data_IF_613257230231
#
_entry.id   IF_613257230231
#
_cell.length_a   1.000
_cell.length_b   1.000
_cell.length_c   1.000
_cell.angle_alpha   90.00
_cell.angle_beta   90.00
_cell.angle_gamma   90.00
#
_symmetry.space_group_name_H-M   'P 1'
#
loop_
_entity.id
_entity.type
_entity.pdbx_description
1 polymer ?
#
# COMPACT_ATOMS: atom_id res chain seq x y z
N UNK A 1 -27.90 -22.14 -73.32
CA UNK A 1 -27.25 -21.20 -73.81
C UNK A 1 -27.11 -20.58 -72.62
N UNK A 2 -25.84 -21.12 -71.45
CA UNK A 2 -25.29 -20.22 -70.86
C UNK A 2 -25.57 -18.90 -70.25
N UNK A 3 -25.79 -18.64 -69.25
CA UNK A 3 -25.67 -17.55 -68.07
C UNK A 3 -24.42 -17.72 -68.12
N UNK A 4 -23.56 -16.64 -68.67
CA UNK A 4 -22.08 -16.15 -68.23
C UNK A 4 -21.94 -15.59 -66.89
N UNK A 5 -21.11 -16.73 -65.75
CA UNK A 5 -20.79 -16.37 -64.41
C UNK A 5 -20.05 -15.69 -63.68
N UNK A 6 -19.41 -14.95 -65.29
CA UNK A 6 -18.44 -13.53 -65.17
C UNK A 6 -18.95 -12.37 -64.45
N UNK A 7 -20.27 -12.18 -65.11
CA UNK A 7 -20.66 -10.71 -64.38
C UNK A 7 -21.60 -10.96 -63.63
N UNK A 8 -22.19 -12.20 -62.81
CA UNK A 8 -22.63 -12.03 -61.52
C UNK A 8 -21.08 -11.83 -60.30
N UNK A 9 -20.19 -12.32 -60.59
CA UNK A 9 -18.88 -12.44 -60.16
C UNK A 9 -18.27 -10.92 -59.79
N UNK A 10 -18.25 -10.20 -60.77
CA UNK A 10 -17.70 -8.89 -61.04
C UNK A 10 -18.79 -7.61 -59.99
N UNK A 11 -19.76 -8.05 -59.86
CA UNK A 11 -21.14 -7.29 -58.90
C UNK A 11 -21.07 -7.43 -57.42
N UNK A 12 -20.25 -8.55 -57.44
CA UNK A 12 -20.22 -9.37 -55.79
C UNK A 12 -18.99 -8.49 -54.95
N UNK A 13 -18.51 -7.38 -55.93
CA UNK A 13 -16.71 -7.14 -55.16
C UNK A 13 -16.88 -5.97 -55.11
N UNK A 14 -18.52 -5.19 -55.41
CA UNK A 14 -18.34 -3.83 -54.88
C UNK A 14 -19.24 -3.46 -53.76
N UNK A 15 -19.63 -4.66 -52.59
CA UNK A 15 -20.40 -4.10 -51.55
C UNK A 15 -19.78 -4.82 -50.42
N UNK A 16 -18.63 -4.84 -50.78
CA UNK A 16 -17.69 -5.52 -49.40
C UNK A 16 -16.95 -4.06 -48.46
N UNK A 17 -17.38 -3.23 -48.26
CA UNK A 17 -16.78 -2.01 -47.41
C UNK A 17 -17.87 -1.68 -46.06
N UNK A 18 -18.50 -2.29 -45.57
CA UNK A 18 -18.98 -1.83 -44.14
C UNK A 18 -17.61 -2.08 -43.39
N UNK A 19 -17.04 -0.51 -43.10
CA UNK A 19 -16.23 -0.79 -42.52
C UNK A 19 -16.59 -0.71 -40.80
N UNK A 20 -16.32 -2.34 -40.22
CA UNK A 20 -16.38 -2.49 -38.97
C UNK A 20 -15.43 -1.69 -38.35
N UNK A 21 -15.59 -0.49 -37.62
CA UNK A 21 -14.93 0.03 -36.98
C UNK A 21 -15.31 -0.76 -35.23
N UNK A 22 -14.40 -1.81 -35.52
CA UNK A 22 -14.37 -2.55 -34.63
C UNK A 22 -13.80 -1.44 -33.62
N UNK A 23 -14.13 -1.13 -32.30
CA UNK A 23 -13.85 -0.14 -31.34
C UNK A 23 -12.18 -0.95 -30.51
N UNK A 24 -11.30 -0.76 -30.88
CA UNK A 24 -10.10 -1.15 -30.35
C UNK A 24 -9.82 -0.81 -28.91
N UNK A 25 -10.78 -1.46 -28.35
CA UNK A 25 -10.44 -0.96 -26.86
C UNK A 25 -9.55 -1.76 -26.30
N UNK A 26 -7.88 -0.75 -26.45
CA UNK A 26 -7.22 -1.47 -25.81
C UNK A 26 -7.57 -2.60 -24.69
N UNK A 27 -6.43 -3.92 -24.57
CA UNK A 27 -6.52 -4.97 -23.73
C UNK A 27 -6.59 -4.11 -22.07
N UNK A 28 -7.20 -3.69 -21.36
CA UNK A 28 -7.28 -3.05 -20.11
C UNK A 28 -6.41 -3.86 -19.17
N UNK A 29 -5.47 -3.73 -19.29
CA UNK A 29 -4.60 -4.31 -17.88
C UNK A 29 -4.86 -3.28 -17.00
N UNK A 30 -5.94 -3.42 -16.17
CA UNK A 30 -6.05 -2.74 -14.99
C UNK A 30 -5.00 -2.81 -14.18
N UNK A 31 -3.94 -2.47 -14.04
CA UNK A 31 -3.05 -2.16 -13.23
C UNK A 31 -3.71 -0.88 -12.00
N UNK A 32 -4.62 -1.33 -11.38
CA UNK A 32 -4.98 -1.17 -10.27
C UNK A 32 -3.89 -1.08 -8.93
N UNK A 33 -2.34 -0.46 -9.55
CA UNK A 33 -1.84 -0.07 -8.18
C UNK A 33 -2.08 0.20 -7.21
N UNK A 34 -2.79 -0.61 -5.90
CA UNK A 34 -2.97 -0.42 -4.52
C UNK A 34 -1.77 0.51 -4.24
N UNK A 35 -0.73 1.04 -4.75
CA UNK A 35 -0.09 1.61 -4.10
C UNK A 35 -0.28 2.94 -3.23
N UNK A 36 0.33 3.45 -2.37
CA UNK A 36 0.05 4.42 -1.21
C UNK A 36 -0.73 3.67 -0.05
N UNK A 37 -1.61 2.79 -0.38
CA UNK A 37 -2.80 2.34 0.54
C UNK A 37 -2.25 2.09 2.13
N UNK A 38 -1.05 1.86 2.13
CA UNK A 38 -0.19 0.95 3.28
C UNK A 38 0.91 1.59 3.88
N UNK A 39 1.20 2.89 3.11
CA UNK A 39 2.15 3.70 3.54
C UNK A 39 1.42 4.88 5.21
N UNK A 40 2.05 5.10 6.28
CA UNK A 40 2.00 6.08 7.15
C UNK A 40 0.75 6.95 6.93
N UNK A 41 0.98 7.70 5.66
CA UNK A 41 -0.03 8.68 5.32
C UNK A 41 -1.40 8.43 5.06
N UNK A 42 -1.61 7.65 4.26
CA UNK A 42 -2.52 6.55 3.99
C UNK A 42 -3.48 6.05 5.46
N UNK A 43 -2.72 5.73 6.57
CA UNK A 43 -3.49 5.66 7.72
C UNK A 43 -3.84 6.86 8.48
N UNK A 44 -3.01 8.11 8.53
CA UNK A 44 -3.31 8.89 8.96
C UNK A 44 -4.16 9.96 8.59
N UNK A 45 -4.52 9.58 7.09
CA UNK A 45 -5.74 10.11 6.25
C UNK A 45 -6.93 9.56 6.81
N UNK A 46 -7.02 8.76 7.64
CA UNK A 46 -8.32 7.98 7.98
C UNK A 46 -8.90 7.25 6.66
N UNK A 47 -8.58 6.96 5.80
CA UNK A 47 -9.32 6.61 4.49
C UNK A 47 -10.18 5.01 4.93
N UNK A 48 -8.92 4.73 5.27
CA UNK A 48 -9.99 3.23 6.15
C UNK A 48 -9.73 2.72 7.97
N UNK A 49 -10.94 2.31 8.17
CA UNK A 49 -10.86 1.90 9.16
C UNK A 49 -9.55 1.37 9.94
N UNK A 50 -9.14 1.64 11.07
CA UNK A 50 -8.02 1.04 11.64
C UNK A 50 -8.63 -0.49 12.99
N UNK A 51 -7.37 -1.40 12.49
CA UNK A 51 -7.82 -2.63 13.01
C UNK A 51 -7.82 -2.29 14.49
N UNK A 52 -9.10 -3.03 15.12
CA UNK A 52 -9.55 -2.83 16.44
C UNK A 52 -8.36 -3.05 17.49
N UNK A 53 -7.56 -3.95 17.24
CA UNK A 53 -6.02 -4.36 17.64
C UNK A 53 -5.21 -3.14 17.93
N UNK A 54 -5.01 -2.23 17.31
CA UNK A 54 -4.47 -1.01 17.21
C UNK A 54 -5.10 0.04 16.37
N UNK A 55 -6.21 0.48 18.04
CA UNK A 55 -7.03 1.96 17.11
C UNK A 55 -6.22 3.03 16.86
N UNK A 56 -6.60 3.86 16.60
CA UNK A 56 -6.25 5.79 16.18
C UNK A 56 -6.04 6.07 17.79
N UNK A 57 -6.57 5.82 18.97
CA UNK A 57 -6.46 6.77 19.98
C UNK A 57 -5.86 5.61 21.23
N UNK A 58 -5.29 4.65 20.29
CA UNK A 58 -3.96 4.17 21.49
C UNK A 58 -2.64 4.52 21.64
N UNK A 59 -2.08 4.56 22.56
CA UNK A 59 -0.92 5.47 22.68
C UNK A 59 0.22 4.09 22.43
N UNK A 60 1.54 4.57 21.91
CA UNK A 60 2.97 3.98 21.02
C UNK A 60 3.04 3.11 22.31
N UNK A 61 3.11 3.65 23.06
CA UNK A 61 3.53 3.22 24.78
C UNK A 61 2.74 1.76 25.21
N UNK A 62 1.30 1.42 24.93
CA UNK A 62 0.45 0.80 25.06
C UNK A 62 0.85 -0.58 23.78
N UNK A 63 0.88 0.19 22.93
CA UNK A 63 1.06 -1.08 21.41
C UNK A 63 2.41 -1.40 21.80
N UNK A 64 3.88 -0.71 22.04
CA UNK A 64 4.91 -1.63 21.50
C UNK A 64 5.70 -1.69 22.81
N UNK A 65 4.87 -1.42 24.39
CA UNK A 65 5.55 -1.67 25.57
C UNK A 65 6.56 -0.70 25.88
N UNK A 66 7.34 -0.99 27.04
CA UNK A 66 8.14 -0.17 28.11
C UNK A 66 9.36 0.62 27.22
N UNK A 67 9.98 0.29 26.64
CA UNK A 67 10.65 0.67 25.84
C UNK A 67 10.52 1.73 24.75
N UNK A 68 9.36 2.09 23.97
CA UNK A 68 8.54 2.85 23.51
C UNK A 68 8.06 3.83 24.36
N UNK A 69 7.39 3.48 25.57
CA UNK A 69 7.04 4.83 26.66
C UNK A 69 8.28 5.31 26.86
N UNK A 70 9.73 4.70 27.58
CA UNK A 70 10.99 5.15 27.24
C UNK A 70 11.26 6.37 26.45
N UNK A 71 10.81 6.30 25.20
CA UNK A 71 11.31 7.12 24.27
C UNK A 71 10.49 8.19 23.80
N UNK A 72 9.51 7.58 24.15
CA UNK A 72 8.00 8.66 23.42
C UNK A 72 6.83 9.19 24.37
N UNK A 73 7.08 8.79 25.62
CA UNK A 73 6.49 9.08 26.84
C UNK A 73 5.35 8.20 26.59
N UNK A 74 3.84 8.45 27.85
CA UNK A 74 2.80 7.47 27.75
C UNK A 74 1.73 8.57 27.27
N UNK A 75 1.55 9.22 26.37
CA UNK A 75 0.80 10.04 25.70
C UNK A 75 0.90 10.14 24.19
N UNK A 76 1.73 9.55 23.57
CA UNK A 76 1.79 9.78 22.00
C UNK A 76 0.89 9.12 21.58
N UNK A 77 0.30 8.84 20.87
CA UNK A 77 -1.15 8.08 19.95
C UNK A 77 -0.51 7.42 18.98
N UNK A 78 -1.32 6.62 18.53
CA UNK A 78 -0.93 5.55 17.29
C UNK A 78 -1.02 6.93 16.35
N UNK A 79 -1.95 7.71 16.00
CA UNK A 79 -2.67 8.66 14.87
C UNK A 79 -1.26 9.88 14.76
N UNK A 80 -0.91 10.30 16.19
CA UNK A 80 0.31 11.18 16.05
C UNK A 80 1.69 10.78 15.48
N UNK A 81 1.90 9.62 15.62
CA UNK A 81 3.01 8.78 15.10
C UNK A 81 2.67 8.56 13.93
N UNK A 82 2.08 8.11 13.42
CA UNK A 82 1.43 7.96 11.95
C UNK A 82 1.20 9.26 11.14
N UNK A 83 1.20 10.45 11.69
CA UNK A 83 1.00 11.59 11.16
C UNK A 83 2.19 12.70 10.96
N UNK A 84 3.25 11.85 12.25
CA UNK A 84 4.16 12.71 12.79
C UNK A 84 5.65 13.09 11.71
N UNK A 85 6.26 14.21 12.10
CA UNK A 85 7.16 14.99 11.23
C UNK A 85 8.60 13.66 10.74
N UNK A 86 8.66 13.63 9.72
CA UNK A 86 10.14 12.86 9.09
C UNK A 86 11.20 13.34 9.65
N UNK A 87 11.82 14.99 9.94
CA UNK A 87 12.80 15.02 10.22
C UNK A 87 13.55 14.45 11.88
N UNK A 88 12.67 13.99 13.05
CA UNK A 88 13.27 13.07 13.97
C UNK A 88 13.92 11.52 13.51
N UNK A 89 14.83 11.25 13.48
CA UNK A 89 15.28 10.03 13.56
C UNK A 89 14.14 8.75 14.08
N UNK A 90 14.08 8.95 15.58
CA UNK A 90 12.75 7.74 15.99
C UNK A 90 11.40 8.41 16.05
N UNK A 91 11.09 9.59 15.34
CA UNK A 91 10.05 9.94 14.73
C UNK A 91 9.34 9.22 14.02
N UNK A 92 10.18 9.04 12.67
CA UNK A 92 10.64 8.31 11.86
C UNK A 92 9.86 6.51 11.75
N UNK A 93 11.10 6.60 13.10
CA UNK A 93 11.15 4.67 13.02
C UNK A 93 9.48 4.08 13.77
N UNK A 94 8.92 5.22 14.33
CA UNK A 94 7.55 4.89 14.88
C UNK A 94 6.64 5.19 14.00
N UNK A 95 7.00 6.05 12.98
CA UNK A 95 6.04 6.47 12.36
C UNK A 95 5.67 5.15 11.59
N UNK A 96 6.73 4.69 10.63
CA UNK A 96 6.98 3.53 9.35
C UNK A 96 6.32 2.01 10.35
N UNK A 97 6.82 2.11 11.72
CA UNK A 97 6.46 0.85 12.38
C UNK A 97 4.83 0.75 12.91
N UNK A 98 4.63 2.10 12.95
CA UNK A 98 2.68 2.05 13.03
C UNK A 98 2.42 1.80 11.96
N UNK A 99 2.61 2.21 10.75
CA UNK A 99 2.05 1.56 9.19
C UNK A 99 1.77 0.43 9.48
N UNK A 100 3.43 -0.59 9.49
CA UNK A 100 3.66 -1.58 9.47
C UNK A 100 3.23 -2.78 10.20
N UNK A 101 2.79 -1.64 11.26
CA UNK A 101 1.97 -2.76 12.02
C UNK A 101 0.57 -2.85 11.74
N UNK A 102 -0.26 -2.01 11.27
CA UNK A 102 -1.45 -1.50 10.57
C UNK A 102 -1.79 -2.52 9.55
N UNK A 103 -0.54 -2.52 8.56
CA UNK A 103 -0.52 -3.49 7.35
C UNK A 103 -0.28 -4.56 7.87
N UNK A 104 0.21 -4.85 9.27
CA UNK A 104 0.17 -6.65 9.19
C UNK A 104 -0.93 -6.94 10.06
N UNK A 105 -1.81 -6.28 10.29
CA UNK A 105 -3.29 -6.63 10.94
C UNK A 105 -4.44 -7.00 9.47
N UNK A 106 -4.09 -6.03 8.65
CA UNK A 106 -5.42 -5.53 7.38
C UNK A 106 -4.99 -6.48 6.24
N UNK A 107 -3.50 -6.58 6.09
CA UNK A 107 -3.02 -6.90 4.74
C UNK A 107 -2.55 -8.39 5.10
N UNK A 108 -2.74 -9.45 5.94
CA UNK A 108 -1.86 -10.32 6.65
C UNK A 108 -1.38 -11.17 5.57
N UNK A 109 -2.09 -11.49 4.48
CA UNK A 109 -1.46 -12.77 3.11
C UNK A 109 -0.52 -12.32 2.39
N UNK A 110 -0.03 -10.98 2.31
CA UNK A 110 0.84 -10.00 1.69
C UNK A 110 1.76 -8.94 2.59
N UNK A 111 1.48 -8.70 3.52
CA UNK A 111 2.44 -7.83 3.89
C UNK A 111 3.47 -8.89 4.60
N UNK A 112 5.00 -8.54 4.62
CA UNK A 112 6.13 -9.60 4.68
C UNK A 112 6.25 -9.62 6.66
N UNK A 113 5.70 -9.12 7.76
CA UNK A 113 5.98 -8.07 8.80
C UNK A 113 4.56 -9.10 8.85
N UNK A 114 4.86 -10.00 10.59
CA UNK A 114 3.52 -10.36 11.71
C UNK A 114 3.76 -9.26 12.29
N UNK A 115 2.55 -8.95 13.39
CA UNK A 115 2.74 -7.74 14.16
C UNK A 115 3.50 -7.91 15.22
N UNK A 116 3.52 -9.12 15.66
CA UNK A 116 4.65 -9.22 16.66
C UNK A 116 6.37 -9.15 16.32
N UNK A 117 6.83 -9.57 15.05
CA UNK A 117 7.61 -9.15 14.01
C UNK A 117 8.29 -7.73 14.64
N UNK A 118 6.72 -6.62 13.89
CA UNK A 118 7.30 -5.13 13.68
C UNK A 118 7.05 -4.76 15.33
N UNK A 119 6.21 -5.32 16.09
CA UNK A 119 6.84 -4.52 17.60
C UNK A 119 8.50 -4.69 18.23
N UNK A 120 8.60 -6.51 18.21
CA UNK A 120 10.14 -6.43 18.36
C UNK A 120 11.03 -5.71 17.36
N UNK A 121 11.41 -5.45 16.02
CA UNK A 121 11.72 -4.89 15.42
C UNK A 121 11.85 -3.05 16.25
N UNK A 122 10.77 -2.98 16.35
CA UNK A 122 10.78 -0.96 16.48
C UNK A 122 11.18 -1.52 17.98
N UNK A 123 11.29 -2.42 18.81
CA UNK A 123 12.33 -2.24 20.36
C UNK A 123 13.81 -2.44 20.05
N UNK A 124 14.07 -2.90 19.30
CA UNK A 124 15.37 -3.86 18.72
C UNK A 124 15.90 -2.07 17.93
N UNK A 125 15.15 -1.37 17.39
CA UNK A 125 15.67 0.21 16.68
C UNK A 125 15.49 0.97 17.79
N UNK A 126 15.02 1.30 18.63
CA UNK A 126 15.03 1.98 19.81
C UNK A 126 16.36 2.09 20.37
N UNK A 127 17.63 0.88 20.24
CA UNK A 127 18.69 0.88 20.71
C UNK A 127 19.55 2.12 20.33
N UNK A 128 19.67 2.69 19.07
CA UNK A 128 20.63 3.80 18.60
C UNK A 128 20.09 4.76 17.64
N UNK A 129 20.63 5.37 17.32
CA UNK A 129 20.10 6.38 15.87
C UNK A 129 20.38 5.70 15.12
N UNK A 130 21.37 4.62 14.74
CA UNK A 130 21.71 3.70 13.72
C UNK A 130 20.78 3.00 12.94
N UNK A 131 20.20 2.53 14.58
CA UNK A 131 19.50 1.02 13.93
C UNK A 131 17.96 1.73 13.90
N UNK A 132 17.40 2.77 14.41
CA UNK A 132 16.44 3.53 14.20
C UNK A 132 16.05 3.97 12.55
N UNK A 133 17.52 4.49 11.99
CA UNK A 133 17.45 4.91 10.42
C UNK A 133 17.17 3.61 9.57
N UNK A 134 18.09 2.13 9.98
CA UNK A 134 18.10 1.55 9.30
C UNK A 134 16.51 1.03 9.05
N UNK A 135 15.94 0.33 10.74
CA UNK A 135 14.73 -0.06 10.55
C UNK A 135 13.82 0.41 9.58
N UNK A 136 13.43 2.01 10.02
CA UNK A 136 12.53 2.95 9.43
C UNK A 136 12.40 2.87 8.22
N UNK A 137 13.56 2.17 7.19
CA UNK A 137 13.96 2.57 5.99
C UNK A 137 13.33 0.84 5.29
N UNK A 138 13.50 0.15 6.47
CA UNK A 138 12.70 -1.57 6.00
C UNK A 138 11.31 -1.30 6.19
N UNK A 139 11.16 -0.87 6.99
CA UNK A 139 9.67 -0.37 7.10
C UNK A 139 8.82 0.22 5.80
N UNK A 140 9.01 1.62 5.98
CA UNK A 140 9.12 2.56 4.35
C UNK A 140 9.11 1.29 3.39
N UNK A 141 9.97 0.82 3.20
CA UNK A 141 10.10 -0.26 1.98
C UNK A 141 8.71 -1.58 2.02
N UNK A 142 8.14 -1.89 2.95
CA UNK A 142 7.25 -2.77 3.26
C UNK A 142 6.06 -1.90 3.13
N UNK A 143 6.33 -1.28 3.82
CA UNK A 143 5.29 -0.32 3.22
C UNK A 143 4.67 0.37 2.27
N UNK A 144 5.37 0.69 1.10
CA UNK A 144 5.50 1.08 -0.47
C UNK A 144 4.89 -0.11 -1.61
N UNK A 145 5.58 -1.32 -0.78
CA UNK A 145 5.69 -2.51 -1.57
C UNK A 145 4.47 -3.60 -1.18
N UNK A 146 3.19 -2.70 -0.40
CA UNK A 146 1.62 -3.12 -0.27
C UNK A 146 1.15 -2.91 -0.72
#
# INVERSE_FOLDING_TARGET
MDSSPFLTLLLLLSFAAAAEVASARPPGFLFSRTTGRCTAQFWSSRSEAWPRMAPETATVAKIFGSRARERYGSEMTLMEAAGGAEEEVFGRVVKEATAALLNSYARRRDFPYSAWEVKTLLIKALVSKEAAVLQSQRFAFANESC
#
